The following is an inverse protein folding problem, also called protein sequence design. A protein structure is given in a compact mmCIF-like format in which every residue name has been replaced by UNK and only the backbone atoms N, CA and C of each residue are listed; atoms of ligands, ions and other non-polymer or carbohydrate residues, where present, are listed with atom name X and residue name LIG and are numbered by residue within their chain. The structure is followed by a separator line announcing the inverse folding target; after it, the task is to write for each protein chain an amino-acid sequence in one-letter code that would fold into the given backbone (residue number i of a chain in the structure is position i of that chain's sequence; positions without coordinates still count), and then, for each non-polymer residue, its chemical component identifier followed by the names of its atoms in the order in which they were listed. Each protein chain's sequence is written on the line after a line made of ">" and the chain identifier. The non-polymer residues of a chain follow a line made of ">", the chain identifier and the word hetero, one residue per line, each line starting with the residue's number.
data_IF_720915571177
#
_entry.id   IF_720915571177
#
_cell.length_a   1.000
_cell.length_b   1.000
_cell.length_c   1.000
_cell.angle_alpha   90.00
_cell.angle_beta   90.00
_cell.angle_gamma   90.00
#
_symmetry.space_group_name_H-M   'P 1'
#
loop_
_entity.id
_entity.type
_entity.pdbx_description
1 polymer ?
#
# COMPACT_ATOMS: atom_id res chain seq x y z
N UNK A 1 -22.01 18.70 -8.96
CA UNK A 1 -21.17 17.92 -8.52
C UNK A 1 -19.38 17.33 -8.77
N UNK A 2 -18.63 18.17 -8.56
CA UNK A 2 -17.36 17.79 -8.43
C UNK A 2 -16.63 16.39 -8.38
N UNK A 3 -16.25 15.54 -9.06
CA UNK A 3 -15.85 14.65 -9.09
C UNK A 3 -14.94 14.35 -8.37
N UNK A 4 -14.98 13.70 -7.11
CA UNK A 4 -13.72 13.53 -6.19
C UNK A 4 -12.94 12.09 -6.15
N UNK A 5 -11.70 12.40 -6.32
CA UNK A 5 -10.86 11.33 -6.37
C UNK A 5 -10.66 10.52 -5.37
N UNK A 6 -11.47 10.36 -3.85
CA UNK A 6 -11.58 10.22 -2.60
C UNK A 6 -12.18 8.59 -2.47
N UNK A 7 -13.21 8.68 -3.17
CA UNK A 7 -14.17 7.39 -3.21
C UNK A 7 -13.40 6.54 -4.35
N UNK A 8 -12.70 6.23 -5.53
CA UNK A 8 -11.95 5.45 -6.21
C UNK A 8 -10.50 4.90 -5.26
N UNK A 9 -10.01 5.88 -4.90
CA UNK A 9 -9.28 5.65 -3.32
C UNK A 9 -9.54 4.89 -2.45
N UNK A 10 -10.66 5.35 -2.02
CA UNK A 10 -11.11 4.32 -0.81
C UNK A 10 -11.58 3.12 -1.36
N UNK A 11 -12.07 2.93 -2.55
CA UNK A 11 -12.54 1.65 -2.80
C UNK A 11 -11.23 0.44 -3.29
N UNK A 12 -10.10 1.45 -4.07
CA UNK A 12 -9.11 0.74 -4.14
C UNK A 12 -8.38 0.40 -2.77
N UNK A 13 -8.29 1.28 -2.30
CA UNK A 13 -7.17 1.21 -1.03
C UNK A 13 -8.54 -0.47 0.55
N UNK A 14 -9.85 -0.32 0.15
CA UNK A 14 -10.84 -1.17 0.66
C UNK A 14 -9.99 -2.96 0.20
N UNK A 15 -10.30 -2.65 -1.08
CA UNK A 15 -9.55 -3.75 -1.74
C UNK A 15 -8.10 -4.41 -0.96
N UNK A 16 -7.72 -3.62 -1.46
CA UNK A 16 -5.96 -3.55 -1.09
C UNK A 16 -5.99 -4.10 0.74
N UNK A 17 -6.82 -3.54 1.68
CA UNK A 17 -7.07 -4.10 3.13
C UNK A 17 -7.81 -5.31 3.22
N UNK A 18 -8.84 -6.04 2.12
CA UNK A 18 -9.16 -7.10 1.79
C UNK A 18 -8.01 -8.11 1.50
N UNK A 19 -7.34 -8.07 0.55
CA UNK A 19 -6.17 -8.74 -0.17
C UNK A 19 -5.34 -8.77 1.30
N UNK A 20 -4.82 -8.09 1.65
CA UNK A 20 -3.83 -8.07 2.79
C UNK A 20 -4.19 -8.87 4.03
N UNK A 21 -5.40 -8.97 4.41
CA UNK A 21 -6.15 -9.64 5.63
C UNK A 21 -6.20 -11.10 4.96
N UNK A 22 -6.83 -11.23 4.01
CA UNK A 22 -6.82 -12.77 3.51
C UNK A 22 -5.99 -13.48 2.50
N UNK A 23 -4.81 -12.73 2.12
CA UNK A 23 -4.22 -13.33 1.37
C UNK A 23 -3.58 -14.35 2.50
N UNK A 24 -3.32 -15.93 2.14
CA UNK A 24 -3.04 -16.33 0.79
C UNK A 24 -4.25 -16.72 -0.33
N UNK A 25 -5.66 -16.51 0.31
CA UNK A 25 -6.78 -17.48 0.02
C UNK A 25 -6.87 -18.87 0.02
N UNK A 26 -6.22 -19.21 0.46
CA UNK A 26 -5.92 -20.96 0.42
C UNK A 26 -6.11 -21.63 1.55
N UNK A 27 -6.83 -22.96 1.77
CA UNK A 27 -6.93 -23.71 2.50
C UNK A 27 -8.21 -23.22 3.72
N UNK A 28 -9.16 -22.69 3.10
CA UNK A 28 -10.61 -22.59 3.35
C UNK A 28 -11.24 -23.73 4.20
N UNK A 29 -11.62 -23.20 5.71
CA UNK A 29 -12.30 -24.72 5.97
C UNK A 29 -12.95 -24.09 7.14
N UNK A 30 -13.50 -24.75 7.86
CA UNK A 30 -13.94 -24.68 9.21
C UNK A 30 -13.44 -25.35 10.08
N UNK A 31 -12.84 -24.34 11.06
CA UNK A 31 -11.84 -25.01 12.21
C UNK A 31 -12.75 -25.19 13.69
N UNK A 32 -14.02 -25.33 13.35
CA UNK A 32 -14.14 -25.63 15.17
C UNK A 32 -14.39 -24.86 15.86
N UNK A 33 -13.80 -23.01 15.33
CA UNK A 33 -13.90 -22.29 16.45
C UNK A 33 -15.07 -21.51 16.26
N UNK A 34 -15.93 -20.69 17.41
CA UNK A 34 -17.07 -20.30 17.45
C UNK A 34 -16.34 -18.85 17.24
N UNK A 35 -17.07 -18.05 16.49
CA UNK A 35 -16.92 -16.98 15.70
C UNK A 35 -16.96 -16.14 17.06
N UNK A 36 -17.70 -15.98 18.12
CA UNK A 36 -17.89 -14.81 18.95
C UNK A 36 -16.79 -15.37 20.04
N UNK A 37 -16.28 -16.00 20.36
CA UNK A 37 -14.89 -16.65 20.93
C UNK A 37 -13.78 -15.70 20.84
N UNK A 38 -13.18 -14.78 19.66
CA UNK A 38 -12.61 -14.15 19.64
C UNK A 38 -12.72 -12.55 20.35
N UNK A 39 -14.22 -12.27 19.73
CA UNK A 39 -14.96 -11.27 20.21
C UNK A 39 -14.37 -11.45 21.89
N UNK A 40 -14.55 -12.06 22.81
CA UNK A 40 -14.40 -12.43 24.15
C UNK A 40 -13.47 -12.52 24.42
N UNK A 41 -12.65 -13.07 23.91
CA UNK A 41 -11.13 -13.18 24.07
C UNK A 41 -10.01 -11.80 25.37
N UNK A 42 -9.88 -12.55 26.32
CA UNK A 42 -9.13 -11.43 27.15
C UNK A 42 -8.07 -10.55 26.22
N UNK A 43 -7.96 -9.23 26.34
CA UNK A 43 -6.91 -8.34 26.14
C UNK A 43 -5.90 -7.80 27.32
N UNK A 44 -4.82 -8.20 26.72
CA UNK A 44 -4.17 -8.57 25.66
C UNK A 44 -3.96 -9.83 25.13
N UNK A 45 -3.74 -10.57 24.21
CA UNK A 45 -4.21 -11.84 23.31
C UNK A 45 -2.61 -12.16 24.10
N UNK A 46 -2.39 -13.39 24.47
CA UNK A 46 -1.12 -13.91 24.79
C UNK A 46 0.06 -13.56 23.72
N UNK A 47 -0.30 -13.37 22.23
CA UNK A 47 0.68 -13.54 21.63
C UNK A 47 0.22 -12.31 20.88
N UNK A 48 1.18 -10.94 20.86
CA UNK A 48 1.09 -9.74 20.17
C UNK A 48 2.95 -9.41 20.30
N UNK A 49 2.92 -8.39 18.91
CA UNK A 49 3.92 -7.87 18.26
C UNK A 49 3.66 -6.38 18.31
N UNK A 50 5.04 -5.22 18.69
CA UNK A 50 4.63 -3.75 18.17
C UNK A 50 4.43 -3.69 16.78
N UNK A 51 5.11 -4.47 15.92
CA UNK A 51 4.69 -4.88 14.30
C UNK A 51 3.27 -4.98 14.14
N UNK A 52 2.77 -6.26 14.81
CA UNK A 52 1.22 -6.09 14.31
C UNK A 52 0.17 -4.56 15.11
N UNK A 53 0.72 -4.07 16.41
CA UNK A 53 -0.14 -2.65 16.78
C UNK A 53 -0.14 -1.42 15.30
N UNK A 54 1.44 -1.43 14.85
CA UNK A 54 1.78 -0.42 14.03
C UNK A 54 1.10 -0.78 12.56
N UNK A 55 1.35 -2.13 12.32
CA UNK A 55 0.83 -2.40 10.77
C UNK A 55 -0.61 -2.51 10.72
N UNK A 56 -1.24 -2.30 11.79
CA UNK A 56 -3.14 -2.26 11.86
C UNK A 56 -3.39 -0.92 12.41
N UNK A 57 -3.01 -0.36 13.19
CA UNK A 57 -3.13 0.82 13.19
C UNK A 57 -2.83 1.40 12.07
N UNK A 58 -1.52 2.14 11.83
CA UNK A 58 -1.11 2.61 10.58
C UNK A 58 -2.21 1.87 8.92
N UNK A 59 -2.05 0.70 9.06
CA UNK A 59 -2.88 0.23 7.60
C UNK A 59 -4.42 0.75 7.90
N UNK A 60 -5.28 0.81 8.95
CA UNK A 60 -6.20 1.19 8.65
C UNK A 60 -6.73 3.11 8.80
N UNK A 61 -5.76 3.70 9.24
CA UNK A 61 -5.86 4.90 8.85
C UNK A 61 -5.94 5.89 7.47
N UNK A 62 -5.82 5.26 6.57
CA UNK A 62 -5.99 6.05 5.06
C UNK A 62 -6.93 5.79 4.46
N UNK A 63 -7.77 4.38 5.15
CA UNK A 63 -9.29 4.10 4.83
C UNK A 63 -10.44 5.38 5.36
N UNK A 64 -9.78 5.08 6.67
CA UNK A 64 -10.96 6.82 7.37
C UNK A 64 -10.30 7.85 6.88
N UNK A 65 -9.55 8.31 6.90
CA UNK A 65 -9.12 9.42 6.11
C UNK A 65 -9.89 9.80 4.62
N UNK A 66 -9.60 8.75 3.99
CA UNK A 66 -10.28 8.78 2.27
C UNK A 66 -11.88 8.61 2.66
N UNK A 67 -12.43 7.82 3.70
CA UNK A 67 -14.13 7.66 3.48
C UNK A 67 -14.57 9.32 3.69
N UNK A 68 -13.53 9.82 5.06
CA UNK A 68 -14.23 11.12 5.33
C UNK A 68 -14.13 12.04 4.41
N UNK A 69 -12.91 12.40 3.60
CA UNK A 69 -12.56 12.95 2.25
C UNK A 69 -13.96 13.30 1.48
N UNK A 70 -14.15 12.23 1.23
CA UNK A 70 -15.22 11.54 0.28
C UNK A 70 -16.16 11.86 0.59
N UNK A 71 -16.70 11.91 1.83
CA UNK A 71 -17.79 12.74 2.37
C UNK A 71 -18.34 13.78 2.26
N UNK A 72 -17.21 14.19 2.60
CA UNK A 72 -17.06 16.10 2.68
C UNK A 72 -16.99 17.20 1.47
N UNK A 73 -16.29 16.01 0.34
CA UNK A 73 -16.03 16.44 -0.89
C UNK A 73 -17.51 16.31 -1.90
N UNK A 74 -18.31 15.47 -0.98
CA UNK A 74 -19.78 14.94 -1.65
C UNK A 74 -20.79 16.03 -1.16
N UNK A 75 -20.38 16.38 -0.28
CA UNK A 75 -21.58 17.58 0.28
C UNK A 75 -22.17 17.57 1.14
N UNK A 76 -21.51 16.50 1.93
CA UNK A 76 -21.43 16.17 3.92
C UNK A 76 -21.05 17.31 4.61
N UNK A 77 -22.04 18.24 5.13
CA UNK A 77 -21.55 19.16 6.05
C UNK A 77 -21.47 18.78 7.92
N UNK A 78 -21.93 17.98 8.07
CA UNK A 78 -21.63 17.34 9.36
C UNK A 78 -20.49 16.54 9.75
N UNK A 79 -19.23 17.11 10.62
CA UNK A 79 -17.54 16.64 9.85
C UNK A 79 -17.69 15.46 10.83
N UNK A 80 -18.56 15.67 12.36
CA UNK A 80 -18.72 14.63 13.33
C UNK A 80 -19.31 13.40 12.82
N UNK A 81 -20.63 13.72 12.17
CA UNK A 81 -20.82 12.58 11.54
C UNK A 81 -20.43 11.58 10.62
N UNK A 82 -19.44 12.25 9.69
CA UNK A 82 -18.27 11.78 9.09
C UNK A 82 -17.57 11.25 9.05
N UNK A 83 -16.87 11.21 10.47
CA UNK A 83 -16.12 10.58 10.99
C UNK A 83 -16.41 9.70 11.56
N UNK A 84 -17.68 9.83 12.65
CA UNK A 84 -18.56 8.10 13.17
C UNK A 84 -18.99 7.19 12.02
N UNK A 85 -19.73 7.98 10.90
CA UNK A 85 -19.67 7.27 9.90
C UNK A 85 -18.82 6.10 8.93
N UNK A 86 -17.48 6.95 9.04
CA UNK A 86 -16.53 6.47 8.48
C UNK A 86 -15.49 5.42 9.25
N UNK A 87 -15.52 5.74 10.96
CA UNK A 87 -15.17 5.28 11.59
C UNK A 87 -15.97 3.51 11.84
N UNK A 88 -17.22 3.60 11.90
CA UNK A 88 -18.38 2.56 11.75
C UNK A 88 -17.65 1.80 10.36
N UNK A 89 -17.80 2.25 9.75
CA UNK A 89 -17.27 1.20 8.47
C UNK A 89 -16.10 0.51 8.09
N UNK A 90 -14.91 1.65 8.42
CA UNK A 90 -13.74 0.77 8.64
C UNK A 90 -13.95 -0.39 9.94
N UNK A 91 -14.76 -0.14 11.04
CA UNK A 91 -14.74 -1.01 12.14
C UNK A 91 -15.45 -2.45 11.42
N UNK A 92 -16.35 -2.08 10.85
CA UNK A 92 -17.07 -3.25 9.75
C UNK A 92 -16.32 -4.05 9.07
N UNK A 93 -15.58 -3.34 8.30
CA UNK A 93 -14.97 -3.76 7.57
C UNK A 93 -13.69 -5.16 8.42
N UNK A 94 -12.80 -4.11 9.35
CA UNK A 94 -12.11 -4.90 9.92
C UNK A 94 -12.75 -6.61 10.78
N UNK A 95 -13.84 -5.98 11.21
CA UNK A 95 -14.61 -6.94 11.76
C UNK A 95 -15.59 -8.35 10.72
N UNK A 96 -15.50 -7.87 9.89
CA UNK A 96 -15.82 -8.72 8.35
C UNK A 96 -14.61 -9.33 7.87
N UNK A 97 -13.50 -8.94 7.89
CA UNK A 97 -12.35 -9.50 7.78
C UNK A 97 -11.61 -10.53 9.04
N UNK A 98 -11.89 -10.17 10.70
CA UNK A 98 -11.64 -10.93 11.26
C UNK A 98 -12.69 -12.55 11.35
N UNK A 99 -13.96 -12.28 10.88
CA UNK A 99 -14.91 -13.36 11.10
C UNK A 99 -14.30 -13.97 9.80
N UNK A 100 -13.90 -13.97 8.42
CA UNK A 100 -13.23 -14.75 7.32
C UNK A 100 -12.10 -14.91 7.94
N UNK A 101 -11.08 -14.66 8.10
CA UNK A 101 -9.99 -15.35 9.20
C UNK A 101 -10.36 -16.78 9.57
N UNK A 102 -11.27 -16.62 10.65
CA UNK A 102 -11.64 -17.70 11.16
C UNK A 102 -11.51 -19.07 10.45
N UNK A 103 -12.07 -18.92 9.07
CA UNK A 103 -11.93 -20.03 8.09
C UNK A 103 -10.27 -20.62 7.53
N UNK A 104 -9.93 -19.50 7.75
CA UNK A 104 -8.06 -19.42 7.31
C UNK A 104 -7.55 -20.26 8.14
N UNK A 105 -6.77 -21.47 8.32
CA UNK A 105 -5.42 -21.71 9.00
C UNK A 105 -4.71 -21.20 9.39
N UNK A 106 -4.19 -20.66 8.28
CA UNK A 106 -2.81 -19.18 8.24
C UNK A 106 -3.00 -17.93 8.93
N UNK A 107 -3.83 -17.87 9.60
CA UNK A 107 -4.73 -16.57 10.22
C UNK A 107 -5.16 -16.78 11.42
N UNK A 108 -5.02 -16.08 12.69
CA UNK A 108 -5.57 -15.92 13.78
C UNK A 108 -6.33 -14.67 14.27
N UNK A 109 -7.31 -14.84 14.18
CA UNK A 109 -8.63 -13.66 14.27
C UNK A 109 -8.36 -13.27 15.83
N UNK A 110 -8.35 -11.47 15.59
CA UNK A 110 -8.03 -10.62 17.25
C UNK A 110 -8.82 -10.38 17.42
N UNK A 111 -9.11 -9.79 18.60
CA UNK A 111 -10.04 -8.59 18.97
C UNK A 111 -8.88 -7.21 19.60
N UNK A 112 -8.26 -7.75 19.70
CA UNK A 112 -6.87 -6.49 19.50
C UNK A 112 -6.69 -5.84 18.25
N UNK A 113 -6.78 -6.66 16.66
CA UNK A 113 -6.24 -6.46 15.84
C UNK A 113 -7.62 -5.77 15.61
N UNK A 114 -9.20 -5.76 15.93
CA UNK A 114 -10.32 -4.69 15.53
C UNK A 114 -10.18 -3.76 16.25
N UNK A 115 -9.85 -3.63 17.62
CA UNK A 115 -9.79 -2.58 18.08
C UNK A 115 -8.92 -1.57 17.47
N UNK A 116 -7.35 -1.60 17.00
CA UNK A 116 -6.62 -1.35 16.50
C UNK A 116 -6.63 -0.64 15.52
N UNK A 117 -7.62 -1.49 14.47
CA UNK A 117 -8.26 -1.14 13.22
C UNK A 117 -9.28 -0.16 13.48
N UNK A 118 -10.16 -0.79 13.92
CA UNK A 118 -10.93 0.96 14.35
C UNK A 118 -10.68 2.10 14.83
N UNK A 119 -9.35 2.51 15.83
CA UNK A 119 -8.40 3.39 16.31
C UNK A 119 -7.95 4.12 14.85
N UNK A 120 -7.43 3.06 14.52
CA UNK A 120 -6.76 3.63 13.42
C UNK A 120 -7.51 4.36 12.22
N UNK A 121 -8.76 3.53 12.03
CA UNK A 121 -10.04 4.14 11.31
C UNK A 121 -9.93 5.50 11.85
N UNK A 122 -9.92 5.56 12.93
CA UNK A 122 -10.63 7.03 13.77
C UNK A 122 -9.88 7.77 13.49
N UNK A 123 -8.38 7.65 13.68
CA UNK A 123 -7.19 8.78 13.80
C UNK A 123 -7.41 8.86 12.03
N UNK A 124 -7.34 8.68 11.23
CA UNK A 124 -7.67 8.78 9.90
C UNK A 124 -8.37 9.64 9.58
N UNK A 125 -10.01 9.34 10.29
CA UNK A 125 -11.11 10.13 10.18
C UNK A 125 -11.15 11.11 10.79
N UNK A 126 -10.18 11.32 12.12
CA UNK A 126 -9.76 12.43 12.71
C UNK A 126 -9.31 13.59 12.28
N UNK A 127 -7.85 13.04 11.54
CA UNK A 127 -6.78 13.74 10.82
C UNK A 127 -7.66 14.79 9.35
N UNK A 128 -8.41 13.98 8.43
CA UNK A 128 -9.01 14.23 7.76
C UNK A 128 -10.01 15.54 8.21
N UNK A 129 -10.67 15.29 8.97
CA UNK A 129 -11.34 16.11 9.81
C UNK A 129 -11.05 17.43 10.23
N UNK A 130 -9.66 17.50 11.03
CA UNK A 130 -8.86 18.40 11.48
C UNK A 130 -7.87 19.60 10.05
N UNK A 131 -7.78 18.44 9.13
CA UNK A 131 -7.25 19.20 7.82
C UNK A 131 -8.46 19.92 7.53
N UNK A 132 -9.96 19.72 7.13
CA UNK A 132 -10.32 20.46 6.63
C UNK A 132 -10.53 21.79 7.61
N UNK A 133 -11.09 21.33 8.37
CA UNK A 133 -11.25 22.76 9.55
C UNK A 133 -9.81 23.88 9.24
N UNK A 134 -8.92 22.94 9.32
CA UNK A 134 -7.14 23.95 8.77
C UNK A 134 -7.79 24.55 7.75
N UNK A 135 -8.76 24.37 6.95
CA UNK A 135 -8.64 24.92 5.57
C UNK A 135 -7.23 24.01 4.46
N UNK A 136 -6.62 23.39 4.75
CA UNK A 136 -5.32 22.98 4.38
C UNK A 136 -5.99 21.67 2.90
N UNK A 137 -6.88 21.24 3.35
CA UNK A 137 -7.87 20.34 1.94
C UNK A 137 -8.18 22.14 0.99
N UNK A 138 -8.47 22.77 1.07
CA UNK A 138 -8.78 24.20 -0.05
C UNK A 138 -7.71 24.29 -0.40
N UNK A 139 -6.43 24.48 0.66
CA UNK A 139 -5.35 24.74 0.12
C UNK A 139 -4.28 24.02 -0.67
N UNK A 140 -4.56 22.76 -0.43
CA UNK A 140 -4.15 21.31 -1.57
C UNK A 140 -4.94 21.60 -2.91
N UNK A 141 -6.35 22.16 -2.78
CA UNK A 141 -7.15 22.10 -3.94
C UNK A 141 -6.52 22.88 -5.05
N UNK A 142 -6.60 24.51 -4.63
CA UNK A 142 -6.22 25.26 -4.48
C UNK A 142 -4.25 25.09 -5.61
N UNK A 143 -3.81 24.40 -4.77
CA UNK A 143 -2.31 24.42 -4.82
C UNK A 143 -2.33 23.23 -6.40
N UNK A 144 -2.98 22.30 -5.89
CA UNK A 144 -3.45 20.95 -7.25
C UNK A 144 -3.85 21.81 -8.33
N UNK A 145 -4.64 22.65 -8.41
CA UNK A 145 -5.22 24.00 -9.70
C UNK A 145 -4.22 24.46 -10.30
N UNK A 146 -3.38 24.76 -9.96
CA UNK A 146 -2.30 26.01 -9.86
C UNK A 146 -0.87 25.09 -10.76
N UNK A 147 -1.09 23.93 -10.59
CA UNK A 147 0.35 23.26 -10.48
C UNK A 147 0.05 21.97 -12.06
N UNK A 148 -0.86 21.44 -11.64
CA UNK A 148 -1.48 20.24 -12.40
C UNK A 148 -2.52 20.80 -13.20
N UNK A 149 -2.48 19.78 -15.01
CA UNK A 149 -3.85 19.96 -15.49
C UNK A 149 -5.08 19.70 -14.60
N UNK A 150 -6.31 19.47 -15.31
CA UNK A 150 -7.64 19.51 -14.93
C UNK A 150 -8.03 18.15 -14.42
N UNK A 151 -7.48 17.29 -15.45
CA UNK A 151 -7.15 15.74 -15.23
C UNK A 151 -6.14 14.87 -15.45
N UNK A 152 -5.44 15.47 -14.11
CA UNK A 152 -4.39 14.77 -13.65
C UNK A 152 -4.36 14.20 -12.86
N UNK A 153 -5.57 13.12 -12.07
CA UNK A 153 -5.71 12.77 -10.94
C UNK A 153 -5.00 10.89 -11.28
N UNK A 154 -5.39 10.46 -12.37
CA UNK A 154 -4.48 9.35 -12.85
C UNK A 154 -2.90 9.43 -12.56
N UNK A 155 -2.48 10.54 -13.55
CA UNK A 155 -1.31 10.59 -13.57
C UNK A 155 -0.49 10.53 -11.86
N UNK A 156 -1.49 11.86 -11.20
CA UNK A 156 -0.71 12.21 -9.18
C UNK A 156 -0.82 10.73 -8.98
N UNK A 157 -1.12 9.95 -9.23
CA UNK A 157 -1.54 8.50 -7.92
C UNK A 157 -0.42 7.55 -8.87
N UNK A 158 -0.38 7.29 -9.87
CA UNK A 158 0.86 6.91 -10.46
C UNK A 158 2.37 7.75 -9.88
N UNK A 159 2.23 8.57 -10.00
CA UNK A 159 3.28 9.57 -9.28
C UNK A 159 3.90 9.49 -8.08
N UNK A 160 2.21 9.22 -7.22
CA UNK A 160 2.64 8.92 -5.74
C UNK A 160 3.22 7.72 -5.48
N UNK A 161 2.89 6.74 -6.37
CA UNK A 161 2.69 5.29 -6.22
C UNK A 161 4.22 5.03 -6.51
N UNK A 162 4.83 5.71 -7.42
CA UNK A 162 6.43 5.10 -7.98
C UNK A 162 7.85 5.47 -6.39
N UNK A 163 7.48 6.52 -5.85
CA UNK A 163 7.97 6.61 -4.90
C UNK A 163 8.10 4.90 -3.83
N UNK A 164 7.29 4.69 -3.76
CA UNK A 164 6.34 3.12 -2.69
C UNK A 164 7.47 1.89 -3.65
N UNK A 165 7.45 1.85 -5.11
CA UNK A 165 8.26 1.01 -5.98
C UNK A 165 9.05 0.80 -5.77
N UNK A 166 9.98 1.93 -5.32
CA UNK A 166 11.02 2.14 -5.53
C UNK A 166 11.50 1.46 -3.72
N UNK A 167 10.77 1.25 -2.90
CA UNK A 167 10.82 0.50 -1.78
C UNK A 167 10.87 -1.05 -1.50
N UNK A 168 10.78 -1.61 -2.94
CA UNK A 168 10.74 -2.80 -3.13
C UNK A 168 12.57 -2.97 -3.42
N UNK A 169 13.00 -4.39 -2.79
CA UNK A 169 14.10 -4.49 -3.24
C UNK A 169 14.42 -4.94 -4.81
N UNK A 170 15.31 -4.34 -5.48
CA UNK A 170 15.56 -4.13 -7.13
C UNK A 170 16.73 -4.44 -7.16
N UNK A 171 16.91 -5.50 -8.48
CA UNK A 171 18.21 -5.70 -8.90
C UNK A 171 18.97 -4.81 -9.75
N UNK A 172 17.98 -3.99 -9.70
CA UNK A 172 18.91 -2.91 -10.76
C UNK A 172 18.38 -1.04 -9.75
N UNK A 173 19.07 -0.22 -9.79
CA UNK A 173 18.56 0.97 -9.19
C UNK A 173 17.72 1.81 -9.99
N UNK A 174 16.67 2.22 -9.24
CA UNK A 174 15.15 2.89 -9.92
C UNK A 174 14.53 2.05 -10.61
N UNK A 175 15.07 0.50 -10.62
CA UNK A 175 14.67 -0.77 -11.24
C UNK A 175 12.64 -1.22 -10.33
N UNK A 176 11.58 -1.27 -11.14
CA UNK A 176 10.49 -1.79 -10.54
C UNK A 176 10.42 -3.14 -9.68
N UNK A 177 11.61 -3.71 -9.39
CA UNK A 177 11.81 -5.16 -8.90
C UNK A 177 11.49 -5.98 -9.59
N UNK A 178 11.54 -7.19 -8.49
CA UNK A 178 11.14 -8.56 -9.13
C UNK A 178 9.53 -8.80 -9.16
N UNK A 179 9.15 -7.83 -10.06
CA UNK A 179 7.48 -8.05 -10.15
C UNK A 179 7.13 -8.69 -10.88
N UNK A 180 7.90 -8.75 -12.08
CA UNK A 180 7.78 -10.04 -13.36
C UNK A 180 7.44 -11.65 -12.64
N UNK A 181 9.02 -11.83 -11.87
CA UNK A 181 9.51 -12.74 -11.46
C UNK A 181 7.73 -13.27 -10.22
N UNK A 182 7.68 -12.47 -9.23
CA UNK A 182 6.18 -12.60 -8.80
C UNK A 182 5.04 -12.91 -9.18
N UNK A 183 4.95 -12.27 -10.13
CA UNK A 183 3.34 -12.20 -10.97
C UNK A 183 3.73 -13.61 -11.85
N UNK A 184 5.06 -13.93 -12.07
CA UNK A 184 4.97 -15.34 -12.79
C UNK A 184 5.02 -16.45 -11.88
N UNK A 185 5.58 -16.51 -10.70
CA UNK A 185 5.11 -17.20 -9.87
C UNK A 185 4.08 -17.30 -9.28
N UNK A 186 3.18 -16.63 -8.95
CA UNK A 186 1.77 -16.44 -8.69
C UNK A 186 1.24 -16.57 -9.77
N UNK A 187 1.31 -16.52 -10.93
CA UNK A 187 0.32 -17.51 -11.96
C UNK A 187 0.86 -18.93 -12.15
N UNK A 188 1.95 -19.10 -12.18
CA UNK A 188 2.11 -21.16 -11.48
C UNK A 188 1.52 -21.53 -10.45
N UNK A 189 1.62 -21.04 -9.41
CA UNK A 189 0.70 -21.01 -8.30
C UNK A 189 -0.98 -21.34 -8.68
N UNK A 190 -1.43 -20.30 -9.33
CA UNK A 190 -2.79 -20.06 -9.56
C UNK A 190 -3.48 -20.97 -10.80
N UNK A 191 -2.37 -21.64 -11.91
CA UNK A 191 -2.17 -22.33 -12.50
C UNK A 191 -2.15 -23.91 -12.21
N UNK A 192 -1.43 -24.13 -10.78
CA UNK A 192 -1.07 -25.18 -11.20
C UNK A 192 -1.82 -26.49 -11.22
N UNK A 193 -3.37 -26.80 -10.82
CA UNK A 193 -4.64 -27.64 -11.04
C UNK A 193 -5.28 -27.27 -12.17
N UNK A 194 -4.16 -26.69 -13.24
CA UNK A 194 -5.28 -26.24 -14.18
C UNK A 194 -3.85 -26.71 -15.65
N UNK A 195 -5.01 -27.65 -16.58
CA UNK A 195 -4.42 -27.49 -18.22
C UNK A 195 -3.76 -26.16 -18.91
N UNK A 196 -4.23 -25.24 -18.01
CA UNK A 196 -3.16 -23.50 -18.52
C UNK A 196 -1.90 -23.16 -18.15
N UNK A 197 -1.63 -24.26 -17.28
CA UNK A 197 0.01 -24.17 -16.88
C UNK A 197 0.84 -24.74 -18.18
N UNK A 198 0.54 -25.41 -19.09
CA UNK A 198 1.52 -25.87 -20.02
C UNK A 198 1.38 -24.95 -21.04
N UNK A 199 0.96 -23.47 -20.87
CA UNK A 199 0.95 -22.48 -21.84
C UNK A 199 1.50 -21.28 -21.11
N UNK A 200 1.88 -21.36 -20.31
CA UNK A 200 2.82 -20.52 -19.52
C UNK A 200 4.14 -20.60 -19.72
N UNK A 201 4.84 -19.89 -20.82
CA UNK A 201 6.54 -19.64 -21.48
C UNK A 201 7.18 -19.86 -19.68
N UNK A 202 7.19 -21.39 -19.22
CA UNK A 202 8.03 -21.17 -18.20
C UNK A 202 9.34 -20.79 -18.53
N UNK A 203 9.94 -20.65 -17.41
CA UNK A 203 11.49 -20.09 -17.04
C UNK A 203 12.62 -21.29 -17.17
N UNK A 204 13.14 -22.00 -17.90
CA UNK A 204 14.00 -23.01 -17.77
C UNK A 204 14.99 -22.66 -17.21
N UNK A 205 15.67 -21.42 -17.25
CA UNK A 205 17.10 -21.14 -16.81
C UNK A 205 17.37 -19.99 -15.73
N UNK A 206 17.80 -19.71 -15.38
CA UNK A 206 18.67 -18.79 -14.33
C UNK A 206 18.73 -17.36 -15.44
N UNK A 207 18.33 -16.00 -15.10
CA UNK A 207 18.72 -14.97 -15.94
C UNK A 207 19.95 -14.60 -15.39
N UNK A 208 20.97 -14.33 -16.62
CA UNK A 208 22.38 -13.94 -16.36
C UNK A 208 22.42 -12.64 -16.03
N UNK A 209 23.18 -11.86 -15.45
CA UNK A 209 23.19 -10.17 -14.74
C UNK A 209 23.30 -9.91 -16.00
N UNK A 210 22.70 -8.64 -16.12
CA UNK A 210 22.03 -7.52 -16.42
C UNK A 210 23.79 -7.05 -17.45
N UNK A 211 24.00 -6.97 -18.92
CA UNK A 211 25.00 -6.01 -19.21
C UNK A 211 24.90 -4.63 -18.32
N UNK A 212 26.55 -4.00 -18.09
CA UNK A 212 26.32 -2.59 -17.52
C UNK A 212 25.48 -2.04 -18.49
N UNK A 213 25.76 -2.09 -19.47
CA UNK A 213 24.31 -1.23 -20.68
C UNK A 213 22.98 -1.27 -20.56
N UNK A 214 22.63 -2.45 -20.35
CA UNK A 214 21.26 -2.69 -20.11
C UNK A 214 21.18 -2.15 -18.67
N UNK A 215 21.99 -2.14 -17.63
CA UNK A 215 21.39 -1.64 -16.19
C UNK A 215 21.60 -0.21 -16.67
N UNK A 216 22.45 0.46 -17.42
CA UNK A 216 22.04 1.60 -17.69
C UNK A 216 20.90 2.03 -18.31
N UNK A 217 20.33 1.21 -19.04
CA UNK A 217 18.98 1.42 -19.48
C UNK A 217 17.94 1.55 -19.09
N UNK A 218 17.92 0.62 -18.00
CA UNK A 218 16.88 0.17 -16.94
C UNK A 218 16.27 1.84 -15.96
N UNK A 219 18.33 2.37 -15.45
CA UNK A 219 18.24 3.58 -14.54
C UNK A 219 17.89 4.49 -15.36
N UNK A 220 18.41 4.66 -16.49
CA UNK A 220 17.86 5.95 -17.68
C UNK A 220 16.14 5.60 -17.52
N UNK A 221 15.34 4.68 -18.14
CA UNK A 221 13.82 4.39 -17.87
C UNK A 221 13.31 4.31 -17.17
N UNK A 222 13.45 4.48 -16.00
CA UNK A 222 12.79 4.12 -14.15
C UNK A 222 13.28 5.27 -14.09
N UNK A 223 14.19 6.21 -14.70
CA UNK A 223 13.86 8.33 -13.67
C UNK A 223 13.07 8.49 -15.14
N UNK A 224 13.40 8.18 -16.48
CA UNK A 224 12.65 8.96 -17.30
C UNK A 224 10.89 8.90 -17.50
N UNK A 225 10.80 7.98 -17.23
CA UNK A 225 8.83 6.95 -16.80
C UNK A 225 8.10 8.31 -15.59
N UNK A 226 8.49 8.69 -14.82
CA UNK A 226 8.08 9.32 -13.83
C UNK A 226 8.31 10.77 -14.75
N UNK A 227 9.35 11.29 -14.63
CA UNK A 227 9.86 12.76 -15.37
C UNK A 227 8.76 12.84 -16.57
N UNK A 228 8.85 12.44 -17.52
CA UNK A 228 7.43 12.48 -18.46
C UNK A 228 6.32 12.17 -18.37
N UNK A 229 5.90 11.05 -17.16
CA UNK A 229 4.24 11.38 -16.70
C UNK A 229 3.96 12.72 -15.78
N UNK A 230 5.28 13.29 -15.13
CA UNK A 230 5.06 14.31 -14.59
C UNK A 230 4.95 15.77 -15.66
N UNK A 231 5.59 15.52 -16.83
CA UNK A 231 6.13 16.21 -17.81
C UNK A 231 4.37 16.62 -18.41
N UNK A 232 3.33 15.33 -18.37
CA UNK A 232 2.16 15.18 -18.86
C UNK A 232 0.87 15.90 -18.37
N UNK A 233 1.31 15.83 -16.48
CA UNK A 233 0.58 16.31 -15.92
C UNK A 233 0.88 18.14 -15.15
N UNK A 234 2.20 17.95 -15.13
CA UNK A 234 2.71 19.42 -15.01
C UNK A 234 2.17 20.65 -16.12
N UNK A 235 2.02 21.59 -15.63
CA UNK A 235 1.12 22.94 -16.59
C UNK A 235 2.69 23.66 -17.11
N UNK A 236 3.48 24.08 -16.00
CA UNK A 236 4.24 24.99 -16.38
C UNK A 236 5.67 24.52 -16.65
N UNK A 237 6.84 24.55 -17.69
CA UNK A 237 7.32 24.39 -17.80
C UNK A 237 8.99 24.35 -17.37
N UNK A 238 9.10 25.56 -16.20
CA UNK A 238 9.80 26.29 -14.90
C UNK A 238 9.94 25.03 -13.96
N UNK A 239 7.79 24.08 -13.57
CA UNK A 239 8.05 23.85 -12.50
C UNK A 239 8.32 22.23 -13.29
N UNK A 240 8.47 21.71 -14.73
CA UNK A 240 8.53 20.64 -15.33
C UNK A 240 9.71 19.97 -14.61
N UNK A 241 11.01 21.25 -14.47
CA UNK A 241 12.01 21.15 -14.60
C UNK A 241 12.78 20.83 -12.85
N UNK A 242 12.18 21.98 -12.30
CA UNK A 242 11.80 21.54 -10.61
C UNK A 242 11.40 20.09 -10.66
N UNK A 243 10.26 19.94 -10.93
CA UNK A 243 10.08 18.21 -10.59
C UNK A 243 10.74 17.30 -11.16
N UNK A 244 11.34 17.30 -12.07
CA UNK A 244 12.65 16.54 -12.60
C UNK A 244 13.55 16.17 -11.69
N UNK A 245 14.19 17.61 -11.38
CA UNK A 245 14.88 17.44 -10.04
C UNK A 245 14.87 17.07 -8.56
N UNK A 246 13.49 16.78 -8.50
CA UNK A 246 12.91 16.46 -6.99
C UNK A 246 12.64 14.94 -7.62
N UNK A 247 12.25 14.44 -8.66
CA UNK A 247 11.94 13.41 -8.79
C UNK A 247 13.64 12.52 -8.69
N UNK A 248 14.79 12.90 -9.14
CA UNK A 248 16.20 12.46 -8.94
C UNK A 248 16.83 12.42 -7.46
N UNK A 249 16.46 13.60 -6.87
CA UNK A 249 16.45 13.52 -5.66
C UNK A 249 15.94 12.72 -4.81
N UNK A 250 14.37 12.42 -4.66
CA UNK A 250 13.58 11.25 -4.25
C UNK A 250 14.47 10.17 -4.57
N UNK A 251 14.56 10.18 -5.94
CA UNK A 251 14.93 8.31 -6.69
C UNK A 251 15.91 7.65 -5.41
N UNK A 252 17.19 8.89 -5.11
CA UNK A 252 18.60 8.29 -4.88
C UNK A 252 18.13 8.58 -3.94
N UNK A 253 17.81 8.75 -2.56
CA UNK A 253 17.24 8.61 -1.28
C UNK A 253 16.34 7.61 -1.08
N UNK A 254 15.51 6.75 -1.85
CA UNK A 254 14.52 5.78 -1.94
C UNK A 254 15.05 4.92 -2.15
N UNK A 255 16.37 4.72 -2.87
CA UNK A 255 16.95 3.57 -3.53
C UNK A 255 18.11 3.50 -2.41
N UNK A 256 18.71 4.32 -1.84
CA UNK A 256 19.76 4.38 -0.87
C UNK A 256 19.29 4.05 -0.04
N UNK A 257 18.03 3.91 0.95
CA UNK A 257 17.04 3.45 1.87
C UNK A 257 16.64 2.13 1.95
N UNK A 258 16.18 1.86 0.45
CA UNK A 258 16.22 0.25 -0.02
C UNK A 258 17.46 -0.73 0.34
N UNK A 259 18.72 0.06 -0.27
CA UNK A 259 19.38 -0.54 0.10
C UNK A 259 19.83 -1.08 1.34
N UNK A 260 19.99 0.20 2.05
CA UNK A 260 20.48 -0.06 3.64
C UNK A 260 19.30 -0.71 4.23
N UNK A 261 18.42 -1.06 3.97
CA UNK A 261 16.94 -1.81 4.63
C UNK A 261 17.78 -2.99 4.26
N UNK A 262 17.81 -3.49 3.00
CA UNK A 262 17.82 -4.90 2.45
C UNK A 262 19.30 -5.46 2.84
N UNK A 263 20.26 -4.69 3.33
CA UNK A 263 21.69 -5.08 3.30
C UNK A 263 21.87 -5.07 5.39
N UNK A 264 20.81 -3.66 5.63
CA UNK A 264 20.84 -4.63 7.37
C UNK A 264 20.85 -5.50 7.41
N UNK A 265 19.56 -6.28 6.86
CA UNK A 265 19.27 -7.95 7.36
C UNK A 265 19.86 -9.06 6.88
N UNK A 266 20.73 -8.70 6.11
CA UNK A 266 22.04 -9.53 5.87
C UNK A 266 22.61 -9.76 6.58
N UNK A 267 23.52 -8.63 7.00
CA UNK A 267 24.25 -8.44 8.47
C UNK A 267 23.69 -8.69 9.39
N UNK A 268 22.89 -8.83 10.06
CA UNK A 268 22.46 -9.08 11.18
C UNK A 268 22.45 -10.89 11.29
N UNK A 269 21.37 -11.14 10.13
CA UNK A 269 21.97 -13.13 9.80
C UNK A 269 23.20 -13.57 9.52
N UNK A 270 24.42 -13.03 9.52
CA UNK A 270 25.21 -13.78 9.26
C UNK A 270 26.10 -13.24 10.42
N UNK A 271 25.74 -12.46 11.21
CA UNK A 271 26.62 -12.60 13.02
C UNK A 271 25.78 -13.89 13.51
N UNK A 272 24.10 -13.86 13.52
CA UNK A 272 23.54 -14.87 14.28
C UNK A 272 24.68 -16.00 13.73
N UNK A 273 24.97 -16.78 12.57
CA UNK A 273 25.32 -18.12 12.01
C UNK A 273 26.66 -18.07 12.75
N UNK A 274 27.64 -17.01 13.18
CA UNK A 274 29.17 -17.10 13.35
C UNK A 274 29.19 -17.72 14.85
N UNK A 275 28.28 -16.74 16.05
CA UNK A 275 27.99 -17.13 17.30
C UNK A 275 27.48 -18.72 17.82
N UNK A 276 27.59 -19.51 16.96
CA UNK A 276 26.82 -20.68 16.84
C UNK A 276 28.08 -22.23 16.67
N UNK A 277 29.28 -21.63 16.45
CA UNK A 277 30.72 -22.62 16.27
C UNK A 277 31.63 -22.74 17.59
#
# INVERSE_FOLDING_TARGET
>A
MHKTSAWPLALTYTALIVFASLFPFDGWREQGIDPLVFLLARLPPPYWTGFDVVTNLVGYAPLGFLLVLGLLRSGWRRVLWAVALATLVGTLLSLCMEFLQIYLPRRVPSNLDLALNALGTLAGALSAALLERLGALDRWSDFRARWFVSDASGGMVLLALWPLALLFPAAVPFGLGQVLERLEAALIDLLADTPFLEWLPLRETELDPLSPSGELLCVTLGLLIPCLLGYCVIRQMGRRALFALAVVGVGIVLTALSAALSWGCLLYTSDAADDSL
#
